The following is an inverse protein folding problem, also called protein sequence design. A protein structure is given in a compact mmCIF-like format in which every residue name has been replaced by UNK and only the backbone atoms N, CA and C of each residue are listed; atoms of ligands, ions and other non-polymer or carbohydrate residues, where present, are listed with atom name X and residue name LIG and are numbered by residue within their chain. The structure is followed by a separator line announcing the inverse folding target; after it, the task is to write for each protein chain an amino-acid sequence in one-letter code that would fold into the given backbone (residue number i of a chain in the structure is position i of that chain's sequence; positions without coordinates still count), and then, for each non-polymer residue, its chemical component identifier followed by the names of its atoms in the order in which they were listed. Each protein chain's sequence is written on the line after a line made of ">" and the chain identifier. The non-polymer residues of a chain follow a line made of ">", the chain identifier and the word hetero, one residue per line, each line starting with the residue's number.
data_IF_724782757709
#
_entry.id   IF_724782757709
#
_cell.length_a   1.000
_cell.length_b   1.000
_cell.length_c   1.000
_cell.angle_alpha   90.00
_cell.angle_beta   90.00
_cell.angle_gamma   90.00
#
_symmetry.space_group_name_H-M   'P 1'
#
loop_
_entity.id
_entity.type
_entity.pdbx_description
1 polymer ?
#
# COMPACT_ATOMS: atom_id res chain seq x y z
N UNK A 1 -104.20 6.78 -23.88
CA UNK A 1 -103.79 6.94 -22.20
C UNK A 1 -103.98 5.34 -21.83
N UNK A 2 -102.79 4.99 -20.83
CA UNK A 2 -101.64 5.93 -20.14
C UNK A 2 -100.30 5.22 -20.79
N UNK A 3 -99.15 5.65 -21.09
CA UNK A 3 -97.64 5.89 -19.67
C UNK A 3 -97.67 5.25 -18.90
N UNK A 4 -96.20 4.79 -18.88
CA UNK A 4 -94.98 5.14 -18.09
C UNK A 4 -93.80 4.53 -19.07
N UNK A 5 -93.10 5.16 -19.27
CA UNK A 5 -91.37 5.77 -18.21
C UNK A 5 -90.34 5.07 -17.72
N UNK A 6 -89.21 4.97 -18.53
CA UNK A 6 -88.10 4.58 -18.09
C UNK A 6 -87.83 4.62 -17.06
N UNK A 7 -86.30 3.17 -17.45
CA UNK A 7 -85.24 3.49 -16.48
C UNK A 7 -83.91 2.74 -17.45
N UNK A 8 -83.36 3.44 -18.41
CA UNK A 8 -81.86 3.55 -18.49
C UNK A 8 -81.27 3.65 -17.88
N UNK A 9 -80.23 2.48 -17.26
CA UNK A 9 -78.92 3.13 -16.34
C UNK A 9 -77.85 3.53 -17.04
N UNK A 10 -77.12 4.57 -17.54
CA UNK A 10 -76.03 5.12 -18.31
C UNK A 10 -74.77 4.76 -17.31
N UNK A 11 -74.13 3.54 -17.50
CA UNK A 11 -72.72 3.11 -17.36
C UNK A 11 -71.68 3.58 -18.38
N UNK A 12 -71.33 4.85 -17.96
CA UNK A 12 -70.09 5.76 -18.72
C UNK A 12 -69.00 5.25 -18.87
N UNK A 13 -68.63 3.99 -19.75
CA UNK A 13 -67.55 3.87 -19.68
C UNK A 13 -66.34 4.53 -20.22
N UNK A 14 -65.52 4.85 -19.60
CA UNK A 14 -64.83 6.68 -19.65
C UNK A 14 -63.68 4.92 -20.20
N UNK A 15 -63.65 5.37 -21.81
CA UNK A 15 -62.28 4.71 -22.52
C UNK A 15 -61.18 6.18 -22.61
N UNK A 16 -60.13 5.62 -21.95
CA UNK A 16 -58.35 6.31 -21.51
C UNK A 16 -58.06 6.21 -23.05
N UNK A 17 -57.89 7.41 -23.71
CA UNK A 17 -57.14 7.04 -25.01
C UNK A 17 -55.29 6.95 -24.92
N UNK A 18 -55.61 6.02 -25.73
CA UNK A 18 -54.21 4.74 -25.42
C UNK A 18 -52.97 5.68 -26.50
N UNK A 19 -53.45 5.88 -27.80
CA UNK A 19 -52.60 6.72 -28.50
C UNK A 19 -51.79 7.81 -28.14
N UNK A 20 -52.35 9.04 -27.16
CA UNK A 20 -51.30 10.15 -27.51
C UNK A 20 -50.20 9.39 -26.36
N UNK A 21 -50.09 8.49 -25.12
CA UNK A 21 -49.00 8.18 -24.70
C UNK A 21 -47.89 7.55 -25.32
N UNK A 22 -48.20 7.20 -26.89
CA UNK A 22 -46.98 6.55 -27.57
C UNK A 22 -46.47 7.56 -28.27
N UNK A 23 -46.93 8.16 -29.09
CA UNK A 23 -46.49 9.53 -29.32
C UNK A 23 -45.58 10.39 -28.40
N UNK A 24 -46.37 11.14 -26.89
CA UNK A 24 -45.10 11.45 -26.29
C UNK A 24 -43.99 10.63 -26.01
N UNK A 25 -43.99 9.13 -25.76
CA UNK A 25 -42.83 8.29 -25.42
C UNK A 25 -41.84 8.23 -26.56
N UNK A 26 -42.62 8.24 -27.64
CA UNK A 26 -41.66 8.71 -28.62
C UNK A 26 -40.58 9.65 -29.24
N UNK A 27 -41.65 11.00 -28.17
CA UNK A 27 -40.92 12.28 -28.36
C UNK A 27 -39.76 12.33 -27.16
N UNK A 28 -39.89 11.94 -26.01
CA UNK A 28 -39.39 11.49 -25.04
C UNK A 28 -37.93 11.09 -25.19
N UNK A 29 -38.03 9.46 -26.22
CA UNK A 29 -36.90 8.88 -26.27
C UNK A 29 -36.26 9.14 -27.47
N UNK A 30 -36.75 10.11 -28.42
CA UNK A 30 -35.79 10.89 -29.26
C UNK A 30 -34.95 12.05 -28.58
N UNK A 31 -35.09 12.88 -27.46
CA UNK A 31 -34.86 13.72 -27.06
C UNK A 31 -33.59 13.19 -26.39
N UNK A 32 -33.92 11.87 -25.64
CA UNK A 32 -33.22 11.07 -24.55
C UNK A 32 -32.09 10.47 -25.75
N UNK A 33 -31.76 9.94 -26.83
CA UNK A 33 -31.11 9.89 -28.15
C UNK A 33 -30.37 11.18 -28.65
N UNK A 34 -30.90 11.98 -28.65
CA UNK A 34 -29.87 13.26 -29.03
C UNK A 34 -28.94 13.83 -27.62
N UNK A 35 -29.59 14.10 -26.80
CA UNK A 35 -28.95 13.91 -25.69
C UNK A 35 -27.45 13.11 -25.34
N UNK A 36 -27.89 11.53 -26.04
CA UNK A 36 -26.83 10.93 -25.29
C UNK A 36 -25.69 10.70 -27.06
N UNK A 37 -26.28 11.51 -28.33
CA UNK A 37 -24.93 11.80 -29.40
C UNK A 37 -24.57 13.25 -29.06
N UNK A 38 -24.88 13.86 -28.06
CA UNK A 38 -24.38 15.16 -27.25
C UNK A 38 -23.21 14.99 -26.65
N UNK A 39 -23.60 14.18 -25.30
CA UNK A 39 -22.83 14.02 -24.33
C UNK A 39 -21.38 12.82 -25.22
N UNK A 40 -21.75 12.03 -26.51
CA UNK A 40 -21.02 11.21 -26.65
C UNK A 40 -19.87 11.93 -27.74
N UNK A 41 -20.25 13.06 -28.65
CA UNK A 41 -19.70 13.92 -28.83
C UNK A 41 -18.70 15.18 -28.08
N UNK A 42 -18.89 15.51 -26.52
CA UNK A 42 -18.25 15.71 -26.04
C UNK A 42 -17.52 15.21 -25.10
N UNK A 43 -17.54 13.51 -25.16
CA UNK A 43 -16.67 12.76 -24.51
C UNK A 43 -15.37 12.74 -25.56
N UNK A 44 -15.91 12.27 -26.82
CA UNK A 44 -15.36 11.97 -27.79
C UNK A 44 -13.94 13.37 -27.69
N UNK A 45 -14.58 14.37 -28.24
CA UNK A 45 -14.00 15.76 -28.12
C UNK A 45 -13.06 15.64 -26.69
N UNK A 46 -12.86 15.29 -25.61
CA UNK A 46 -12.25 15.67 -24.50
C UNK A 46 -11.54 14.45 -24.45
N UNK A 47 -11.63 13.25 -25.36
CA UNK A 47 -10.74 12.25 -24.94
C UNK A 47 -10.17 12.29 -25.97
N UNK A 48 -9.86 12.55 -27.59
CA UNK A 48 -9.38 12.85 -28.52
C UNK A 48 -8.39 13.51 -28.82
N UNK A 49 -7.94 14.73 -27.72
CA UNK A 49 -6.45 14.75 -27.76
C UNK A 49 -5.72 14.04 -27.54
N UNK A 50 -5.12 13.68 -28.90
CA UNK A 50 -3.66 12.84 -29.03
C UNK A 50 -2.75 13.56 -27.89
N UNK A 51 -2.54 13.47 -26.88
CA UNK A 51 -1.36 14.23 -26.12
C UNK A 51 -0.12 14.12 -26.97
N UNK A 52 -0.03 14.89 -27.97
CA UNK A 52 0.44 14.89 -29.29
C UNK A 52 2.46 15.13 -28.26
N UNK A 53 3.26 13.56 -28.33
CA UNK A 53 4.68 14.05 -27.56
C UNK A 53 5.21 14.12 -28.41
N UNK A 54 5.72 15.58 -28.38
CA UNK A 54 6.52 16.60 -29.21
C UNK A 54 7.67 16.26 -28.45
N UNK A 55 8.50 15.40 -27.71
CA UNK A 55 9.37 14.96 -26.76
C UNK A 55 10.26 16.10 -26.70
N UNK A 56 10.20 17.28 -26.66
CA UNK A 56 10.29 18.91 -26.08
C UNK A 56 10.13 19.77 -25.04
N UNK A 57 9.40 18.76 -24.80
CA UNK A 57 8.89 18.63 -23.58
C UNK A 57 9.29 18.42 -22.22
N UNK A 58 10.19 19.59 -21.91
CA UNK A 58 11.00 19.66 -20.65
C UNK A 58 9.77 18.67 -19.52
N UNK A 59 10.03 17.85 -18.56
CA UNK A 59 9.55 17.37 -17.09
C UNK A 59 9.55 18.34 -16.11
N UNK A 60 8.62 19.06 -15.68
CA UNK A 60 8.76 20.10 -14.83
C UNK A 60 9.11 18.97 -13.60
N UNK A 61 10.46 19.61 -12.38
CA UNK A 61 10.21 19.68 -11.53
C UNK A 61 8.79 19.46 -10.55
N UNK A 62 9.03 18.39 -9.42
CA UNK A 62 8.09 18.14 -8.69
C UNK A 62 6.14 17.48 -9.35
N UNK A 63 6.05 17.45 -10.71
CA UNK A 63 5.65 17.00 -11.56
C UNK A 63 5.06 14.79 -10.84
N UNK A 64 4.35 14.77 -10.64
CA UNK A 64 3.78 13.33 -10.32
C UNK A 64 2.81 12.20 -11.40
N UNK A 65 3.66 11.07 -11.72
CA UNK A 65 2.97 10.50 -12.83
C UNK A 65 2.53 9.22 -12.12
N UNK A 66 1.54 8.32 -12.73
CA UNK A 66 0.70 7.64 -12.32
C UNK A 66 1.90 5.85 -12.90
N UNK A 67 1.87 4.98 -11.79
CA UNK A 67 2.74 3.84 -12.20
C UNK A 67 2.39 2.69 -11.79
N UNK A 68 2.82 1.73 -11.95
CA UNK A 68 2.93 0.15 -11.08
C UNK A 68 4.09 -0.60 -11.34
N UNK A 69 3.93 -0.91 -10.30
CA UNK A 69 5.44 -2.16 -9.75
C UNK A 69 5.31 -3.03 -10.46
N UNK A 70 6.12 -3.29 -11.33
CA UNK A 70 6.59 -4.92 -11.96
C UNK A 70 6.72 -6.20 -11.08
N UNK A 71 7.83 -5.70 -9.92
CA UNK A 71 8.45 -7.06 -9.41
C UNK A 71 7.85 -6.38 -7.54
N UNK A 72 7.71 -8.04 -7.26
CA UNK A 72 7.60 -8.05 -5.90
C UNK A 72 8.62 -7.95 -5.09
N UNK A 73 9.04 -7.28 -3.53
CA UNK A 73 10.16 -7.08 -3.27
C UNK A 73 9.92 -7.21 -1.63
N UNK A 74 11.27 -8.02 -1.24
CA UNK A 74 11.50 -8.36 0.12
C UNK A 74 12.71 -7.43 0.56
N UNK A 75 11.76 -6.08 1.18
CA UNK A 75 13.36 -4.97 1.38
C UNK A 75 13.32 -5.15 2.39
N UNK A 76 14.87 -5.17 3.17
CA UNK A 76 15.40 -4.83 4.75
C UNK A 76 16.57 -3.65 4.62
N UNK A 77 17.28 -3.61 5.11
CA UNK A 77 18.27 -2.49 5.14
C UNK A 77 19.19 -2.62 4.30
N UNK A 78 18.95 -3.35 3.35
CA UNK A 78 19.67 -3.54 2.17
C UNK A 78 19.32 -2.90 0.73
N UNK A 79 19.75 -2.86 -0.07
CA UNK A 79 19.19 -2.29 -1.26
C UNK A 79 18.55 -3.62 -2.38
N UNK A 80 17.37 -3.15 -2.20
CA UNK A 80 16.35 -4.28 -3.36
C UNK A 80 16.06 -3.11 -4.63
N UNK A 81 16.39 -3.67 -5.90
CA UNK A 81 15.74 -3.86 -6.76
C UNK A 81 14.68 -3.72 -6.99
N UNK A 82 13.92 -2.48 -7.90
CA UNK A 82 12.27 -2.29 -8.31
C UNK A 82 11.89 -1.75 -9.59
N UNK A 83 11.04 -2.43 -10.14
CA UNK A 83 11.08 -1.90 -11.55
C UNK A 83 9.59 -0.97 -10.92
N UNK A 84 9.25 -0.29 -11.83
CA UNK A 84 7.97 0.55 -12.11
C UNK A 84 7.67 0.73 -13.37
N UNK A 85 6.09 0.36 -14.33
CA UNK A 85 6.23 0.97 -15.03
C UNK A 85 5.12 1.70 -15.44
N UNK A 86 5.43 3.13 -16.34
CA UNK A 86 4.57 3.99 -16.51
C UNK A 86 3.03 3.47 -16.88
N UNK A 87 2.08 4.12 -16.59
CA UNK A 87 0.90 4.04 -17.28
C UNK A 87 0.39 5.15 -18.51
N UNK A 88 -0.27 4.32 -19.37
CA UNK A 88 -1.11 5.17 -20.41
C UNK A 88 -1.34 6.26 -20.29
N UNK A 89 -0.91 7.42 -21.75
CA UNK A 89 -1.49 8.90 -21.57
C UNK A 89 -0.99 9.73 -20.12
N UNK A 90 0.18 8.93 -19.98
CA UNK A 90 0.80 10.47 -18.56
C UNK A 90 1.92 11.10 -19.24
N UNK A 91 2.07 10.99 -20.58
CA UNK A 91 3.19 11.99 -20.76
C UNK A 91 4.33 11.50 -20.66
N UNK A 92 4.56 10.02 -21.30
CA UNK A 92 5.38 10.14 -21.39
C UNK A 92 5.43 8.39 -22.72
N UNK A 93 6.60 8.15 -23.32
CA UNK A 93 6.69 6.92 -24.55
C UNK A 93 6.05 5.60 -23.68
N UNK A 94 5.00 4.66 -24.14
CA UNK A 94 4.13 3.70 -23.94
C UNK A 94 5.72 2.63 -23.62
N UNK A 95 5.48 1.77 -22.37
CA UNK A 95 6.39 0.95 -22.00
C UNK A 95 7.90 1.30 -21.54
N UNK A 96 8.08 3.02 -21.04
CA UNK A 96 9.13 3.69 -20.16
C UNK A 96 8.48 2.86 -18.56
N UNK A 97 9.94 2.10 -18.73
CA UNK A 97 10.23 1.87 -16.94
C UNK A 97 10.93 2.95 -16.34
N UNK A 98 10.93 2.52 -14.73
CA UNK A 98 12.17 3.49 -14.22
C UNK A 98 12.84 2.24 -13.25
N UNK A 99 13.81 2.10 -13.33
CA UNK A 99 14.75 1.20 -12.19
C UNK A 99 14.76 1.86 -10.76
N UNK A 100 14.57 1.26 -9.83
CA UNK A 100 14.72 1.81 -8.91
C UNK A 100 15.55 0.88 -7.84
N UNK A 101 15.55 1.46 -6.68
CA UNK A 101 16.58 0.76 -5.70
C UNK A 101 15.55 1.37 -4.30
N UNK A 102 15.23 0.24 -3.43
CA UNK A 102 14.78 0.40 -2.27
C UNK A 102 15.34 0.20 -0.81
N UNK A 103 15.06 0.60 -0.09
CA UNK A 103 15.65 0.44 1.38
C UNK A 103 14.63 0.73 2.57
N UNK A 104 14.81 -0.28 3.58
CA UNK A 104 13.45 -0.54 4.78
C UNK A 104 13.87 0.59 5.55
N UNK A 105 12.95 1.61 6.18
CA UNK A 105 13.24 2.42 6.91
C UNK A 105 11.64 3.10 7.65
N UNK A 106 11.81 2.67 8.61
CA UNK A 106 10.56 2.77 9.95
C UNK A 106 9.45 1.55 9.25
N UNK A 107 10.00 0.79 8.95
CA UNK A 107 8.83 0.04 8.22
C UNK A 107 8.14 0.29 6.75
N UNK A 108 8.68 1.03 6.37
CA UNK A 108 8.51 1.61 4.68
C UNK A 108 9.64 1.46 4.13
N UNK A 109 9.32 1.23 2.70
CA UNK A 109 10.69 1.02 2.11
C UNK A 109 10.99 2.34 0.97
N UNK A 110 11.35 3.12 1.52
CA UNK A 110 12.27 4.24 0.84
C UNK A 110 12.78 4.28 -0.26
N UNK A 111 12.24 4.22 -1.64
CA UNK A 111 12.28 3.90 -3.23
C UNK A 111 13.23 5.08 -4.26
N UNK A 112 13.77 4.80 -4.13
CA UNK A 112 15.00 6.46 -5.56
C UNK A 112 15.15 5.51 -6.92
N UNK A 113 14.66 6.14 -7.84
CA UNK A 113 15.38 5.69 -9.18
C UNK A 113 15.92 6.41 -9.79
N UNK A 114 16.95 5.67 -10.18
CA UNK A 114 18.42 6.26 -10.97
C UNK A 114 18.33 6.24 -12.47
N UNK A 115 17.37 5.49 -13.01
CA UNK A 115 17.06 5.45 -14.55
C UNK A 115 16.04 5.51 -15.17
N UNK A 116 16.08 6.41 -16.14
CA UNK A 116 14.11 5.96 -17.25
C UNK A 116 14.99 4.73 -18.00
N UNK A 117 13.60 4.72 -18.32
CA UNK A 117 14.04 3.09 -19.53
C UNK A 117 12.92 3.47 -20.43
N UNK A 118 12.79 4.15 -21.63
CA UNK A 118 12.59 4.48 -22.68
C UNK A 118 12.75 3.54 -24.05
N UNK A 119 11.42 3.04 -24.74
CA UNK A 119 11.71 2.07 -25.45
C UNK A 119 13.20 2.21 -26.79
N UNK A 120 13.53 3.66 -26.77
CA UNK A 120 14.47 4.87 -27.59
C UNK A 120 15.81 4.72 -26.82
N UNK A 121 15.71 4.98 -25.40
CA UNK A 121 16.98 5.43 -24.67
C UNK A 121 16.69 5.14 -22.92
N UNK A 122 18.02 5.02 -22.51
CA UNK A 122 18.51 5.21 -21.14
C UNK A 122 18.52 6.03 -20.91
N UNK A 123 17.78 6.93 -19.85
CA UNK A 123 18.51 8.27 -19.16
C UNK A 123 18.40 8.23 -17.75
N UNK A 124 19.38 8.90 -17.24
CA UNK A 124 19.80 9.45 -15.84
C UNK A 124 18.58 10.19 -15.27
N UNK A 125 18.08 9.54 -14.07
CA UNK A 125 17.27 10.27 -13.86
C UNK A 125 16.74 10.86 -12.45
N UNK A 126 16.23 11.34 -10.78
CA UNK A 126 16.55 12.03 -10.31
C UNK A 126 14.54 11.94 -9.69
N UNK A 127 14.40 10.50 -9.05
CA UNK A 127 13.03 10.29 -9.36
C UNK A 127 12.69 9.67 -7.82
N UNK A 128 11.53 9.48 -7.01
CA UNK A 128 11.35 8.90 -5.84
C UNK A 128 9.75 8.35 -6.43
N UNK A 129 9.49 7.08 -5.67
CA UNK A 129 8.15 6.33 -5.50
C UNK A 129 7.91 7.02 -4.43
N UNK A 130 6.07 7.35 -4.75
CA UNK A 130 5.19 7.48 -3.68
C UNK A 130 4.23 6.65 -3.54
N UNK A 131 3.43 6.67 -2.33
CA UNK A 131 2.07 5.87 -2.64
C UNK A 131 1.40 6.94 -3.13
N UNK A 132 0.10 6.20 -3.57
CA UNK A 132 -1.36 6.78 -4.12
C UNK A 132 -2.11 7.84 -3.23
N UNK A 133 -1.25 7.60 -1.87
CA UNK A 133 -1.57 9.19 -0.79
C UNK A 133 -0.59 10.39 -0.88
N UNK A 134 0.51 10.19 -1.86
CA UNK A 134 1.79 10.92 -1.79
C UNK A 134 2.25 10.63 -1.07
N UNK A 135 1.98 9.79 0.26
CA UNK A 135 3.49 9.63 1.27
C UNK A 135 4.31 8.90 0.39
N UNK A 136 5.96 9.40 1.25
CA UNK A 136 7.06 8.87 0.81
C UNK A 136 6.95 7.38 1.72
N UNK A 137 7.91 6.79 0.76
CA UNK A 137 8.15 5.06 1.28
C UNK A 137 6.96 4.24 0.70
N UNK A 138 7.11 3.11 0.63
CA UNK A 138 5.88 2.16 -0.09
C UNK A 138 5.74 1.69 1.23
N UNK A 139 4.21 1.40 1.24
CA UNK A 139 3.93 0.50 2.33
C UNK A 139 3.66 -0.91 1.91
N UNK A 140 4.31 -1.95 2.53
CA UNK A 140 4.15 -3.11 2.37
C UNK A 140 3.83 -4.24 3.94
N UNK A 141 3.92 -5.60 3.70
CA UNK A 141 3.58 -6.16 4.72
C UNK A 141 5.02 -6.46 5.71
N UNK A 142 4.59 -5.85 6.89
CA UNK A 142 5.34 -5.62 8.21
C UNK A 142 5.71 -7.33 8.63
N UNK A 143 6.81 -7.61 8.76
CA UNK A 143 6.74 -9.21 9.03
C UNK A 143 8.17 -8.81 9.89
N UNK A 144 7.99 -8.38 11.61
CA UNK A 144 8.44 -8.11 12.68
C UNK A 144 9.46 -9.69 13.27
N UNK A 145 9.27 -10.96 12.49
CA UNK A 145 9.99 -12.11 13.38
C UNK A 145 9.92 -11.89 15.25
N UNK A 146 9.29 -10.89 15.73
CA UNK A 146 9.10 -11.14 16.83
C UNK A 146 8.86 -11.82 17.53
N UNK A 147 8.10 -12.90 17.58
CA UNK A 147 7.03 -13.63 17.96
C UNK A 147 7.68 -15.20 18.52
N UNK A 148 8.92 -15.26 17.98
CA UNK A 148 9.98 -16.54 18.56
C UNK A 148 10.57 -16.00 19.41
N UNK A 149 10.94 -14.52 18.70
CA UNK A 149 12.03 -13.63 20.27
C UNK A 149 11.05 -13.36 21.13
N UNK A 150 10.06 -12.62 21.47
CA UNK A 150 9.16 -12.63 22.71
C UNK A 150 9.32 -14.03 23.44
N UNK A 151 8.80 -15.39 23.06
CA UNK A 151 8.94 -16.27 23.66
C UNK A 151 10.59 -16.51 24.28
N UNK A 152 11.86 -16.16 23.71
CA UNK A 152 12.87 -16.61 24.33
C UNK A 152 13.35 -15.67 25.31
N UNK A 153 12.79 -14.25 25.62
CA UNK A 153 12.59 -13.66 26.05
C UNK A 153 12.09 -13.54 27.36
N UNK A 154 10.55 -13.91 27.33
CA UNK A 154 9.68 -14.39 28.36
C UNK A 154 10.48 -15.95 29.08
N UNK A 155 10.90 -16.60 28.63
CA UNK A 155 11.75 -17.89 28.87
C UNK A 155 12.94 -17.56 29.56
N UNK A 156 13.24 -16.91 29.37
CA UNK A 156 14.77 -16.27 30.01
C UNK A 156 14.52 -15.37 30.91
N UNK A 157 13.66 -14.81 31.07
CA UNK A 157 13.06 -14.08 32.59
C UNK A 157 12.32 -14.78 33.82
N UNK A 158 11.75 -15.58 32.93
CA UNK A 158 10.64 -16.65 33.67
C UNK A 158 11.57 -17.77 34.57
N UNK A 159 12.66 -18.12 33.67
CA UNK A 159 14.15 -18.58 34.35
C UNK A 159 15.03 -18.05 35.23
N UNK A 160 15.12 -16.72 35.13
CA UNK A 160 15.74 -15.44 36.00
C UNK A 160 15.05 -15.62 37.31
N UNK A 161 13.48 -15.52 37.08
CA UNK A 161 12.73 -15.31 38.51
C UNK A 161 12.74 -16.58 39.33
N UNK A 162 12.78 -17.47 38.71
CA UNK A 162 12.43 -18.88 39.32
C UNK A 162 13.76 -19.57 39.96
N UNK A 163 15.07 -18.95 39.28
CA UNK A 163 16.80 -19.36 40.20
C UNK A 163 16.87 -17.94 40.97
N UNK A 164 16.57 -17.14 40.79
CA UNK A 164 16.34 -16.24 42.08
C UNK A 164 15.23 -16.01 43.09
N UNK A 165 14.37 -16.53 43.18
CA UNK A 165 13.42 -16.81 43.81
C UNK A 165 14.24 -18.53 44.98
N UNK A 166 14.55 -19.23 43.87
CA UNK A 166 15.15 -20.77 44.70
C UNK A 166 16.62 -20.27 45.75
N UNK A 167 17.00 -19.40 45.26
CA UNK A 167 18.35 -18.37 45.62
C UNK A 167 18.09 -17.87 47.04
N UNK A 168 17.03 -17.20 46.93
CA UNK A 168 16.68 -16.66 48.22
C UNK A 168 16.19 -17.51 49.32
N UNK A 169 15.65 -18.80 49.04
CA UNK A 169 15.05 -19.58 50.21
C UNK A 169 15.98 -20.16 50.62
N UNK A 170 17.01 -20.47 50.67
CA UNK A 170 18.34 -21.01 50.86
C UNK A 170 19.08 -20.35 52.13
N UNK A 171 18.77 -19.08 52.67
CA UNK A 171 19.73 -18.59 53.39
C UNK A 171 19.54 -19.49 54.60
N UNK A 172 20.38 -19.86 55.14
CA UNK A 172 20.37 -20.86 56.49
C UNK A 172 20.18 -19.86 57.36
N UNK A 173 19.23 -20.14 57.95
CA UNK A 173 18.74 -20.00 59.77
C UNK A 173 19.73 -20.96 60.63
N UNK A 174 20.91 -20.21 61.13
CA UNK A 174 21.94 -21.03 61.74
C UNK A 174 23.31 -20.97 61.72
N UNK A 175 24.02 -20.32 62.01
CA UNK A 175 25.66 -20.68 61.88
C UNK A 175 26.87 -20.65 60.64
N UNK A 176 27.72 -19.94 60.80
CA UNK A 176 29.03 -19.20 59.83
C UNK A 176 29.30 -21.13 59.40
N UNK A 177 29.56 -21.63 58.41
CA UNK A 177 30.24 -22.72 57.63
C UNK A 177 31.15 -22.27 56.70
N UNK A 178 31.97 -22.29 56.34
CA UNK A 178 33.02 -21.79 55.52
C UNK A 178 32.79 -22.64 54.22
N UNK A 179 31.58 -22.80 53.76
CA UNK A 179 31.68 -23.53 52.92
C UNK A 179 30.71 -22.66 51.23
N UNK A 180 30.96 -21.70 51.86
CA UNK A 180 29.92 -20.46 50.73
C UNK A 180 30.33 -20.18 49.55
N UNK A 181 31.41 -20.41 49.06
CA UNK A 181 32.72 -19.63 48.14
C UNK A 181 32.32 -19.76 47.05
N UNK A 182 32.53 -21.60 46.62
CA UNK A 182 32.42 -22.71 45.65
C UNK A 182 31.30 -22.66 44.81
N UNK A 183 29.93 -22.60 45.78
CA UNK A 183 28.44 -23.15 45.60
C UNK A 183 28.07 -21.13 45.01
N UNK A 184 28.48 -20.23 46.07
CA UNK A 184 27.96 -18.80 45.72
C UNK A 184 28.53 -18.37 44.26
N UNK A 185 29.69 -19.03 43.81
CA UNK A 185 30.35 -18.50 43.08
C UNK A 185 30.10 -18.93 41.59
N UNK A 186 29.57 -20.47 41.72
CA UNK A 186 28.96 -21.32 40.22
C UNK A 186 27.53 -20.13 39.80
N UNK A 187 27.03 -20.17 41.22
CA UNK A 187 25.62 -19.73 41.28
C UNK A 187 25.88 -17.99 40.59
N UNK A 188 26.46 -17.56 40.99
CA UNK A 188 26.87 -16.22 40.61
C UNK A 188 27.42 -15.96 39.02
N UNK A 189 28.16 -16.93 38.78
CA UNK A 189 28.70 -17.06 37.61
C UNK A 189 27.48 -17.73 36.89
N UNK A 190 26.40 -18.73 37.11
CA UNK A 190 25.39 -19.00 35.98
C UNK A 190 24.34 -17.52 36.30
N UNK A 191 23.87 -17.13 36.97
CA UNK A 191 23.34 -15.77 37.29
C UNK A 191 24.06 -14.34 36.13
N UNK A 192 25.32 -14.34 36.31
CA UNK A 192 26.06 -13.59 35.19
C UNK A 192 26.26 -14.03 33.70
N UNK A 193 26.15 -15.87 33.77
CA UNK A 193 25.99 -15.99 32.13
C UNK A 193 24.60 -16.17 31.69
N UNK A 194 23.98 -15.97 32.32
CA UNK A 194 21.96 -15.34 31.65
C UNK A 194 22.13 -14.00 31.92
N UNK A 195 22.54 -13.10 32.95
CA UNK A 195 22.42 -11.78 32.19
C UNK A 195 23.40 -11.53 30.92
N UNK A 196 24.08 -11.33 30.93
CA UNK A 196 25.10 -12.09 29.40
C UNK A 196 24.31 -12.39 28.26
N UNK A 197 23.93 -13.64 28.34
CA UNK A 197 23.03 -13.92 27.52
C UNK A 197 21.72 -13.54 27.19
N UNK A 198 21.13 -12.91 27.74
CA UNK A 198 20.07 -11.57 27.73
C UNK A 198 20.10 -10.77 27.34
N UNK A 199 21.21 -10.42 27.70
CA UNK A 199 21.83 -8.50 27.16
C UNK A 199 22.14 -8.48 25.71
N UNK A 200 22.51 -9.90 25.12
CA UNK A 200 23.01 -9.95 24.08
C UNK A 200 21.73 -10.41 23.50
N UNK A 201 20.93 -11.44 23.62
CA UNK A 201 19.19 -11.54 23.04
C UNK A 201 19.08 -10.71 22.53
N UNK A 202 18.84 -9.26 23.77
CA UNK A 202 17.87 -8.08 23.75
C UNK A 202 18.70 -6.90 22.75
N UNK A 203 20.30 -7.24 22.90
CA UNK A 203 20.72 -6.55 21.87
C UNK A 203 20.83 -6.81 20.16
N UNK A 204 20.44 -8.40 20.49
CA UNK A 204 20.15 -8.77 18.87
C UNK A 204 18.62 -8.75 18.39
N UNK A 205 17.95 -8.50 19.58
CA UNK A 205 16.47 -7.43 18.98
C UNK A 205 16.51 -6.49 18.63
N UNK A 206 17.96 -5.60 18.58
CA UNK A 206 17.70 -4.54 18.36
C UNK A 206 18.05 -4.51 17.20
N UNK A 207 19.39 -4.92 16.81
CA UNK A 207 19.79 -4.85 15.62
C UNK A 207 19.14 -5.64 14.07
N UNK A 208 18.16 -6.36 14.86
CA UNK A 208 17.61 -7.36 13.69
C UNK A 208 16.77 -6.46 12.50
N UNK A 209 17.19 -6.62 11.33
CA UNK A 209 16.48 -5.96 10.37
C UNK A 209 15.35 -5.83 10.11
N UNK A 210 14.50 -4.72 9.51
CA UNK A 210 13.27 -4.91 9.80
C UNK A 210 13.06 -5.24 8.24
N UNK A 211 12.18 -6.66 8.08
CA UNK A 211 11.95 -6.90 6.47
C UNK A 211 10.28 -6.60 6.29
N UNK A 212 10.12 -5.55 4.92
CA UNK A 212 9.08 -5.34 4.38
C UNK A 212 8.74 -6.48 2.94
N UNK A 213 7.53 -6.70 3.10
CA UNK A 213 7.02 -7.14 1.91
C UNK A 213 6.15 -6.63 1.08
N UNK A 214 6.60 -6.44 -0.14
CA UNK A 214 6.13 -5.34 -1.57
C UNK A 214 5.55 -6.26 -2.43
N UNK A 215 3.90 -6.19 -2.38
CA UNK A 215 3.70 -6.91 -4.01
C UNK A 215 3.73 -6.53 -5.02
N UNK A 216 4.15 -7.13 -6.21
CA UNK A 216 3.79 -6.78 -7.45
C UNK A 216 2.18 -6.28 -8.16
N UNK A 217 2.29 -5.45 -8.86
CA UNK A 217 1.00 -4.92 -9.22
C UNK A 217 0.71 -3.43 -8.40
N UNK A 218 1.15 -3.49 -7.38
CA UNK A 218 0.60 -2.31 -6.74
C UNK A 218 0.81 -0.97 -7.48
N UNK A 219 -0.19 -0.37 -7.59
CA UNK A 219 -0.23 1.15 -8.18
C UNK A 219 0.84 2.06 -7.28
N UNK A 220 1.12 3.02 -8.09
CA UNK A 220 2.46 4.02 -7.17
C UNK A 220 2.17 5.12 -8.01
N UNK A 221 2.95 6.40 -7.33
CA UNK A 221 3.30 7.69 -7.48
C UNK A 221 4.65 7.85 -7.97
N UNK A 222 4.83 8.20 -9.42
CA UNK A 222 6.47 8.64 -9.72
C UNK A 222 6.68 9.70 -9.42
N UNK A 223 7.34 10.68 -8.94
CA UNK A 223 7.97 11.91 -8.28
C UNK A 223 9.12 12.53 -8.82
N UNK A 224 9.16 13.14 -9.84
CA UNK A 224 9.89 13.92 -10.15
C UNK A 224 10.89 14.77 -9.14
N UNK A 225 12.47 14.74 -9.15
CA UNK A 225 12.63 15.42 -8.21
C UNK A 225 13.58 16.58 -8.65
N UNK A 226 13.72 16.44 -10.02
CA UNK A 226 14.59 17.07 -10.69
C UNK A 226 14.12 17.31 -11.96
N UNK A 227 14.34 18.90 -13.03
CA UNK A 227 13.44 18.69 -13.95
C UNK A 227 14.41 18.09 -15.02
N UNK A 228 13.68 17.00 -15.97
CA UNK A 228 14.18 16.78 -17.57
C UNK A 228 14.36 17.90 -18.60
N UNK A 229 15.03 18.02 -19.27
CA UNK A 229 15.22 18.77 -20.04
C UNK A 229 15.23 18.54 -21.27
N UNK A 230 15.99 17.08 -21.43
CA UNK A 230 16.36 16.12 -22.74
C UNK A 230 16.30 14.56 -22.25
N UNK A 231 15.70 14.15 -22.80
CA UNK A 231 15.06 12.24 -22.57
C UNK A 231 15.06 11.35 -23.64
#
# INVERSE_FOLDING_TARGET
>A
MPKADNVKSNSKRIRHPRASSYLLERSILKKIHEENEKLNKLIENHTYAPTIWDGSKKIETTKTIRGLLLNSVVSTNLESPLLVQVFRDQGLPIGTKFSCKGITSNKRVLTYCDRMITPTNEVPVKVQILNTDGSSGLRGIYNDNKDSFIAGAVLSDLGRGIISASVSKLAPAIGTINEANEKAQIIEGLANSTRTTSDILQDEMKSQEPKVFIEAGKPVLIYFMEGLNEY
#
